data_IF_149178673960
#
_entry.id   IF_149178673960
#
_cell.length_a   1.000
_cell.length_b   1.000
_cell.length_c   1.000
_cell.angle_alpha   90.00
_cell.angle_beta   90.00
_cell.angle_gamma   90.00
#
_symmetry.space_group_name_H-M   'P 1'
#
loop_
_entity.id
_entity.type
_entity.pdbx_description
1 polymer ?
#
# COMPACT_ATOMS: atom_id res chain seq x y z
N UNK A 1 -12.85 9.63 45.95
CA UNK A 1 -13.42 9.09 44.36
C UNK A 1 -12.31 8.03 43.88
N UNK A 2 -12.92 6.78 43.91
CA UNK A 2 -12.20 5.77 43.10
C UNK A 2 -11.88 5.90 41.20
N UNK A 3 -11.37 6.25 40.81
CA UNK A 3 -10.75 6.22 39.76
C UNK A 3 -10.79 4.51 39.19
N UNK A 4 -11.87 4.12 38.44
CA UNK A 4 -11.69 2.60 38.09
C UNK A 4 -11.26 2.97 36.69
N UNK A 5 -9.89 2.61 36.17
CA UNK A 5 -8.83 2.63 35.38
C UNK A 5 -9.38 1.32 34.77
N UNK A 6 -10.48 1.02 34.31
CA UNK A 6 -10.71 -0.25 33.50
C UNK A 6 -9.68 -0.54 32.50
N UNK A 7 -8.99 -1.49 32.79
CA UNK A 7 -7.71 -2.36 31.96
C UNK A 7 -7.82 -1.95 30.46
N UNK A 8 -7.55 -1.23 30.24
CA UNK A 8 -7.50 -0.64 28.41
C UNK A 8 -6.33 -1.56 28.10
N UNK A 9 -5.86 -2.52 28.60
CA UNK A 9 -4.55 -3.08 28.33
C UNK A 9 -4.70 -4.65 27.82
N UNK A 10 -5.59 -4.69 28.71
CA UNK A 10 -6.13 -6.54 28.57
C UNK A 10 -6.70 -6.48 26.89
N UNK A 11 -7.66 -5.65 26.23
CA UNK A 11 -7.92 -5.85 24.39
C UNK A 11 -6.77 -5.71 24.19
N UNK A 12 -6.12 -4.70 24.59
CA UNK A 12 -4.70 -4.24 23.54
C UNK A 12 -4.05 -5.91 23.12
N UNK A 13 -3.66 -6.23 24.26
CA UNK A 13 -2.90 -7.81 24.75
C UNK A 13 -3.15 -9.04 23.81
N UNK A 14 -5.14 -8.68 23.99
CA UNK A 14 -5.60 -9.87 23.35
C UNK A 14 -5.56 -10.00 22.07
N UNK A 15 -5.70 -8.45 21.44
CA UNK A 15 -5.48 -8.42 19.94
C UNK A 15 -4.36 -8.46 19.37
N UNK A 16 -3.39 -8.55 19.78
CA UNK A 16 -1.94 -8.92 19.40
C UNK A 16 -1.86 -10.33 19.41
N UNK A 17 -1.77 -10.88 20.62
CA UNK A 17 -1.92 -12.32 20.55
C UNK A 17 -2.74 -13.10 19.26
N UNK A 18 -3.65 -12.58 19.12
CA UNK A 18 -4.63 -13.29 17.83
C UNK A 18 -4.06 -12.87 16.59
N UNK A 19 -3.35 -11.81 16.54
CA UNK A 19 -2.36 -11.13 15.25
C UNK A 19 -1.77 -11.61 15.06
N UNK A 20 -0.42 -12.20 16.24
CA UNK A 20 0.43 -13.15 15.96
C UNK A 20 0.29 -14.63 15.42
N UNK A 21 -0.46 -15.01 16.16
CA UNK A 21 -1.17 -16.47 15.77
C UNK A 21 -1.39 -16.45 14.77
N UNK A 22 -2.38 -15.52 13.71
CA UNK A 22 -3.13 -15.38 12.45
C UNK A 22 -1.33 -15.84 11.77
N UNK A 23 -0.56 -14.43 12.24
CA UNK A 23 0.72 -14.67 11.25
C UNK A 23 1.77 -15.50 11.44
N UNK A 24 1.39 -16.39 12.33
CA UNK A 24 2.43 -17.17 12.37
C UNK A 24 1.67 -18.86 11.61
N UNK A 25 0.40 -18.99 11.50
CA UNK A 25 -0.07 -19.88 10.63
C UNK A 25 -0.47 -19.47 8.99
N UNK A 26 0.31 -18.18 8.70
CA UNK A 26 -0.08 -17.95 7.42
C UNK A 26 0.72 -18.27 6.59
N UNK A 27 0.74 -19.11 5.28
CA UNK A 27 1.41 -19.31 4.11
C UNK A 27 1.48 -18.26 3.02
N UNK A 28 2.03 -18.14 2.57
CA UNK A 28 2.52 -17.27 1.20
C UNK A 28 2.67 -17.61 0.17
N UNK A 29 2.67 -17.37 -0.99
CA UNK A 29 3.31 -17.49 -2.11
C UNK A 29 4.15 -16.47 -2.66
N UNK A 30 5.21 -17.12 -3.67
CA UNK A 30 6.18 -15.58 -4.23
C UNK A 30 5.64 -15.42 -5.26
N UNK A 31 5.60 -14.77 -5.90
CA UNK A 31 4.79 -14.10 -7.24
C UNK A 31 5.85 -13.27 -7.88
N UNK A 32 5.93 -13.36 -9.41
CA UNK A 32 6.87 -12.95 -9.98
C UNK A 32 5.79 -11.60 -11.37
N UNK A 33 5.76 -10.54 -10.68
CA UNK A 33 5.07 -9.79 -11.75
C UNK A 33 6.10 -9.27 -12.80
N UNK A 34 5.58 -8.23 -13.95
CA UNK A 34 5.89 -7.50 -14.77
C UNK A 34 4.89 -6.70 -14.93
N UNK A 35 5.57 -5.04 -14.49
CA UNK A 35 4.79 -3.54 -14.84
C UNK A 35 5.91 -3.36 -15.98
N UNK A 36 5.28 -3.11 -17.10
CA UNK A 36 6.17 -2.36 -17.99
C UNK A 36 7.04 -3.28 -18.33
N UNK A 37 8.41 -2.54 -18.40
CA UNK A 37 9.72 -3.56 -18.27
C UNK A 37 10.18 -3.71 -17.45
N UNK A 38 9.33 -3.53 -16.20
CA UNK A 38 10.57 -3.56 -15.07
C UNK A 38 9.77 -5.14 -14.48
N UNK A 39 10.21 -5.75 -13.45
CA UNK A 39 10.08 -7.00 -12.86
C UNK A 39 10.11 -6.54 -11.60
N UNK A 40 9.26 -7.27 -10.94
CA UNK A 40 8.75 -7.15 -9.63
C UNK A 40 9.06 -8.95 -8.98
N UNK A 41 9.31 -9.09 -7.79
CA UNK A 41 9.11 -9.68 -7.05
C UNK A 41 8.23 -9.56 -5.87
N UNK A 42 7.15 -10.40 -5.29
CA UNK A 42 6.20 -10.33 -4.23
C UNK A 42 5.98 -11.24 -3.63
N UNK A 43 5.83 -11.07 -1.99
CA UNK A 43 5.51 -12.64 -0.96
C UNK A 43 3.81 -12.37 -0.92
N UNK A 44 3.06 -12.77 -1.00
CA UNK A 44 1.26 -13.14 -1.59
C UNK A 44 0.85 -13.63 0.06
N UNK A 45 0.14 -13.95 0.88
CA UNK A 45 -0.52 -14.08 1.94
C UNK A 45 -1.59 -15.25 0.86
N UNK A 46 -1.58 -16.91 0.99
CA UNK A 46 -2.13 -17.82 0.50
C UNK A 46 -3.78 -17.61 0.42
N UNK A 47 -4.53 -18.34 -0.38
CA UNK A 47 -5.89 -17.90 -0.78
C UNK A 47 -7.07 -16.66 -1.30
N UNK A 48 -5.60 -16.26 -2.26
CA UNK A 48 -6.36 -14.76 -2.98
C UNK A 48 -6.89 -15.46 -4.48
N UNK A 49 -7.77 -14.75 -5.13
CA UNK A 49 -7.67 -14.82 -6.20
C UNK A 49 -7.25 -13.43 -6.80
N UNK A 50 -6.61 -13.80 -8.27
CA UNK A 50 -5.64 -12.28 -8.75
C UNK A 50 -6.80 -12.19 -9.54
N UNK A 51 -6.57 -11.13 -10.03
CA UNK A 51 -7.00 -9.97 -11.05
C UNK A 51 -5.92 -9.05 -11.37
N UNK A 52 -5.78 -8.98 -12.99
CA UNK A 52 -4.87 -8.57 -13.47
C UNK A 52 -5.85 -7.06 -14.80
N UNK A 53 -5.95 -5.95 -14.57
CA UNK A 53 -6.14 -4.82 -15.44
C UNK A 53 -5.23 -4.66 -16.06
N UNK A 54 -5.10 -3.67 -17.23
CA UNK A 54 -4.48 -3.59 -18.35
C UNK A 54 -5.19 -3.06 -18.88
N UNK A 55 -4.13 -1.36 -19.36
CA UNK A 55 -4.64 -0.59 -20.54
C UNK A 55 -3.22 -0.19 -21.75
N UNK A 56 -3.18 0.62 -22.11
CA UNK A 56 -2.24 0.73 -23.02
C UNK A 56 -0.91 1.51 -22.20
N UNK A 57 -1.67 2.38 -20.95
CA UNK A 57 -0.77 2.99 -20.16
C UNK A 57 -0.12 2.55 -19.21
N UNK A 58 -1.10 1.30 -18.40
CA UNK A 58 -1.32 1.57 -17.00
C UNK A 58 -1.48 -0.35 -16.48
N UNK A 59 -0.95 -0.78 -15.87
CA UNK A 59 -1.19 -2.23 -15.46
C UNK A 59 -1.09 -2.18 -13.97
N UNK A 60 -2.40 -2.98 -13.51
CA UNK A 60 -2.30 -3.77 -12.14
C UNK A 60 -2.27 -4.56 -11.87
N UNK A 61 -1.86 -5.78 -10.90
CA UNK A 61 -2.22 -6.56 -10.56
C UNK A 61 -3.30 -6.79 -8.85
N UNK A 62 -4.01 -7.36 -8.87
CA UNK A 62 -4.91 -7.34 -7.40
C UNK A 62 -5.04 -8.65 -7.03
N UNK A 63 -4.75 -8.93 -5.97
CA UNK A 63 -4.83 -10.38 -5.01
C UNK A 63 -6.24 -9.87 -4.36
N UNK A 64 -7.27 -10.77 -3.80
CA UNK A 64 -8.52 -10.36 -3.36
C UNK A 64 -8.77 -11.67 -2.67
N UNK A 65 -9.17 -11.34 -1.50
CA UNK A 65 -9.72 -12.57 -0.25
C UNK A 65 -11.25 -12.38 -0.37
N UNK A 66 -11.80 -13.54 0.16
CA UNK A 66 -13.00 -13.42 0.93
C UNK A 66 -13.75 -12.48 1.59
N UNK A 67 -12.90 -12.22 2.03
CA UNK A 67 -13.24 -11.06 3.31
C UNK A 67 -13.33 -9.28 2.69
N UNK A 68 -12.90 -9.36 1.09
CA UNK A 68 -13.46 -8.49 0.55
C UNK A 68 -11.75 -7.28 0.72
N UNK A 69 -10.82 -7.63 1.76
CA UNK A 69 -9.75 -7.50 1.31
C UNK A 69 -8.72 -7.57 0.07
N UNK A 70 -8.04 -6.62 0.07
CA UNK A 70 -6.85 -7.06 -1.25
C UNK A 70 -5.45 -6.47 -1.12
N UNK A 71 -4.52 -7.02 -1.31
CA UNK A 71 -3.16 -6.33 -2.23
C UNK A 71 -3.06 -6.15 -3.13
N UNK A 72 -2.45 -5.00 -3.68
CA UNK A 72 -2.45 -4.72 -5.02
C UNK A 72 -1.22 -4.33 -5.34
N UNK A 73 -0.84 -4.06 -6.72
CA UNK A 73 0.86 -3.61 -7.27
C UNK A 73 0.38 -3.51 -8.96
N UNK A 74 0.64 -1.78 -9.24
CA UNK A 74 0.65 -1.42 -10.22
C UNK A 74 1.23 0.06 -10.89
N UNK A 75 1.11 0.29 -11.46
CA UNK A 75 1.45 1.62 -12.03
C UNK A 75 0.21 2.47 -12.45
N UNK A 76 -1.08 2.11 -12.11
CA UNK A 76 -2.24 2.74 -12.14
C UNK A 76 -2.26 4.14 -11.66
N UNK A 77 -2.56 5.47 -12.06
CA UNK A 77 -3.01 6.33 -11.25
C UNK A 77 -3.96 6.40 -10.37
N UNK A 78 -5.23 5.42 -10.97
CA UNK A 78 -6.08 5.58 -10.52
C UNK A 78 -6.73 4.11 -9.23
N UNK A 79 -5.71 3.90 -8.61
CA UNK A 79 -5.51 2.95 -7.46
C UNK A 79 -6.39 2.76 -6.53
N UNK A 80 -6.69 1.68 -5.91
CA UNK A 80 -8.45 1.46 -4.98
C UNK A 80 -7.86 2.22 -3.84
N UNK A 81 -7.03 2.94 -3.17
CA UNK A 81 -6.89 4.02 -2.25
C UNK A 81 -6.74 5.33 -2.48
N UNK A 82 -6.88 5.32 -3.85
CA UNK A 82 -7.36 6.94 -4.51
C UNK A 82 -8.13 8.03 -3.72
N UNK A 83 -9.12 7.13 -3.46
CA UNK A 83 -10.71 8.24 -2.36
C UNK A 83 -10.06 8.45 -1.59
N UNK A 84 -9.41 7.39 -0.48
CA UNK A 84 -8.95 7.61 0.75
C UNK A 84 -7.72 8.66 0.89
N UNK A 85 -6.75 8.55 -0.21
CA UNK A 85 -5.52 9.73 -0.18
C UNK A 85 -6.34 11.09 -0.81
N UNK A 86 -7.18 11.17 -1.32
CA UNK A 86 -8.17 12.41 -1.43
C UNK A 86 -8.46 12.70 -0.45
N UNK A 87 -9.02 12.19 0.60
CA UNK A 87 -9.18 12.46 1.88
C UNK A 87 -8.28 13.14 3.01
N UNK A 88 -6.46 12.80 2.44
CA UNK A 88 -5.93 13.34 3.75
C UNK A 88 -5.21 15.11 2.99
N UNK A 89 -6.14 15.22 1.91
CA UNK A 89 -6.12 16.76 1.26
C UNK A 89 -5.38 16.95 0.18
N UNK A 90 -5.49 17.97 -0.29
CA UNK A 90 -5.38 18.42 -1.90
C UNK A 90 -3.60 18.63 -1.93
N UNK A 91 -2.75 18.56 -0.91
CA UNK A 91 -1.30 19.07 -1.10
C UNK A 91 -0.61 17.55 -1.43
N UNK A 92 -1.16 16.45 -0.25
CA UNK A 92 -1.09 14.87 -0.25
C UNK A 92 -1.34 14.30 -1.83
N UNK A 93 -2.35 14.91 -2.12
CA UNK A 93 -2.85 14.14 -2.90
C UNK A 93 -1.92 14.56 -4.45
N UNK A 94 -1.69 15.80 -4.67
CA UNK A 94 -0.89 16.57 -5.57
C UNK A 94 0.39 16.00 -5.09
N UNK A 95 0.62 15.88 -4.31
CA UNK A 95 2.36 15.11 -3.85
C UNK A 95 2.51 13.70 -4.50
N UNK A 96 1.92 13.17 -4.05
CA UNK A 96 1.50 11.60 -4.35
C UNK A 96 1.50 10.89 -5.93
N UNK A 97 0.64 12.16 -6.51
CA UNK A 97 0.14 11.96 -8.13
C UNK A 97 1.15 12.95 -9.05
N UNK A 98 2.37 13.32 -8.06
CA UNK A 98 3.04 14.16 -9.16
C UNK A 98 3.95 13.70 -10.48
N UNK A 99 3.59 14.65 -11.57
CA UNK A 99 4.59 14.42 -12.71
C UNK A 99 5.91 14.73 -12.40
N UNK A 100 6.57 13.91 -11.71
CA UNK A 100 8.33 14.02 -11.54
C UNK A 100 9.31 14.70 -12.95
N UNK A 101 9.23 14.26 -14.15
CA UNK A 101 9.85 14.92 -15.27
C UNK A 101 9.54 16.10 -14.80
N UNK A 102 8.17 16.91 -14.90
CA UNK A 102 7.90 18.50 -15.57
C UNK A 102 7.93 18.90 -14.14
N UNK A 103 7.70 18.24 -12.44
CA UNK A 103 8.53 19.28 -11.89
C UNK A 103 10.12 19.79 -11.71
N UNK A 104 10.87 18.57 -12.11
CA UNK A 104 12.39 18.46 -12.33
C UNK A 104 12.99 19.57 -13.07
N UNK A 105 11.95 19.84 -14.41
CA UNK A 105 12.32 20.46 -15.59
C UNK A 105 11.78 21.98 -15.02
N UNK A 106 10.51 21.97 -14.37
CA UNK A 106 10.29 23.46 -13.86
C UNK A 106 11.11 23.73 -12.92
N UNK A 107 11.75 23.04 -12.08
CA UNK A 107 12.52 23.71 -11.00
C UNK A 107 13.92 24.36 -11.21
N UNK A 108 14.17 23.39 -12.97
CA UNK A 108 15.30 23.43 -13.08
C UNK A 108 15.37 24.85 -13.72
N UNK A 109 13.96 25.45 -14.69
CA UNK A 109 14.34 26.80 -15.16
C UNK A 109 14.15 27.98 -14.51
N UNK A 110 13.63 27.79 -13.35
CA UNK A 110 13.24 28.93 -12.50
C UNK A 110 14.72 29.05 -11.71
N UNK A 111 15.51 27.96 -11.42
CA UNK A 111 16.96 28.20 -10.98
C UNK A 111 16.63 27.78 -9.81
N UNK A 112 15.58 27.09 -9.14
CA UNK A 112 15.25 26.96 -7.48
C UNK A 112 14.44 26.17 -6.95
N UNK A 113 14.17 25.49 -6.53
CA UNK A 113 13.54 24.87 -5.76
C UNK A 113 11.96 25.25 -5.07
N UNK A 114 11.16 25.05 -5.80
CA UNK A 114 9.81 25.92 -5.89
C UNK A 114 8.53 24.85 -5.32
N UNK A 115 8.71 24.11 -6.11
CA UNK A 115 7.42 22.80 -6.20
C UNK A 115 8.46 21.47 -5.61
N UNK A 116 8.05 21.22 -4.18
CA UNK A 116 8.44 20.03 -3.74
C UNK A 116 8.75 18.50 -3.76
N UNK A 117 9.93 17.88 -4.50
CA UNK A 117 9.69 17.10 -5.22
C UNK A 117 8.96 15.62 -4.63
N UNK A 118 8.40 14.73 -4.84
CA UNK A 118 7.70 13.76 -4.04
C UNK A 118 8.51 12.64 -4.03
N UNK A 119 9.04 12.58 -3.11
CA UNK A 119 10.24 11.20 -2.22
C UNK A 119 10.15 9.96 -3.43
N UNK A 120 11.52 9.14 -3.42
CA UNK A 120 11.66 8.27 -4.14
C UNK A 120 10.41 7.21 -3.45
N UNK A 121 10.34 7.06 -2.28
CA UNK A 121 9.51 6.36 -1.50
C UNK A 121 8.40 6.88 -0.64
N UNK A 122 6.74 6.96 -0.75
CA UNK A 122 5.79 7.18 -0.46
C UNK A 122 5.13 6.43 0.48
N UNK A 123 4.86 6.30 1.84
CA UNK A 123 4.14 5.77 2.88
C UNK A 123 2.72 6.62 2.59
N UNK A 124 1.49 6.02 2.94
CA UNK A 124 0.63 6.48 2.78
C UNK A 124 -0.59 5.58 3.29
N UNK A 125 -1.16 5.89 4.79
CA UNK A 125 -1.87 4.62 5.87
C UNK A 125 -3.00 5.89 6.44
N UNK A 126 -4.65 4.78 6.29
CA UNK A 126 -5.51 5.45 7.29
C UNK A 126 -6.29 4.18 7.74
N UNK A 127 -7.29 4.58 8.08
CA UNK A 127 -8.55 4.25 8.83
C UNK A 127 -9.47 4.37 7.89
N UNK A 128 -10.66 3.57 7.77
CA UNK A 128 -11.96 3.96 6.54
C UNK A 128 -12.62 4.24 7.36
N UNK A 129 -14.23 4.85 7.27
CA UNK A 129 -15.13 4.78 8.42
C UNK A 129 -15.80 3.88 8.72
N UNK A 130 -15.47 2.41 8.00
CA UNK A 130 -15.74 1.31 8.48
C UNK A 130 -14.79 0.43 9.37
N UNK A 131 -13.89 0.82 9.52
CA UNK A 131 -12.69 0.52 10.59
C UNK A 131 -11.65 -0.35 9.90
N UNK A 132 -11.70 -0.21 8.99
CA UNK A 132 -10.95 -1.29 7.88
C UNK A 132 -9.33 -0.56 7.71
N UNK A 133 -8.38 -1.10 7.64
CA UNK A 133 -7.33 -0.57 7.55
C UNK A 133 -6.83 -0.26 5.83
N UNK A 134 -6.12 0.86 5.40
CA UNK A 134 -5.76 0.52 4.22
C UNK A 134 -4.51 1.62 4.41
N UNK A 135 -3.29 1.00 3.72
CA UNK A 135 -1.79 1.43 2.75
C UNK A 135 -1.71 1.31 1.81
N UNK A 136 -0.85 2.82 1.31
CA UNK A 136 -0.28 2.55 -0.21
C UNK A 136 0.70 3.33 -0.10
N UNK A 137 1.58 2.59 -0.45
CA UNK A 137 3.25 2.61 -0.94
C UNK A 137 4.06 3.30 -2.10
N UNK A 138 4.27 4.16 -2.73
CA UNK A 138 4.80 3.99 -3.94
C UNK A 138 6.55 4.31 -3.65
N UNK A 139 6.89 3.26 -4.97
CA UNK A 139 8.15 3.51 -4.98
C UNK A 139 8.80 3.42 -6.54
N UNK A 140 9.31 4.65 -6.84
CA UNK A 140 9.22 5.14 -8.01
C UNK A 140 8.02 5.39 -9.02
N UNK A 141 7.14 4.55 -9.75
CA UNK A 141 6.17 4.58 -10.21
C UNK A 141 5.42 3.65 -10.09
N UNK A 142 6.05 2.76 -9.65
CA UNK A 142 5.13 1.59 -8.70
C UNK A 142 4.23 1.64 -7.54
N UNK A 143 3.32 1.97 -7.40
CA UNK A 143 2.04 1.40 -6.24
C UNK A 143 2.24 0.08 -6.33
N UNK A 144 2.36 0.01 -4.59
CA UNK A 144 1.91 -1.39 -3.77
C UNK A 144 1.11 -1.03 -2.49
N UNK A 145 0.01 -1.40 -2.62
CA UNK A 145 -0.78 -1.14 -1.38
C UNK A 145 -1.82 -2.33 -0.87
N UNK A 146 -2.44 -2.13 0.30
CA UNK A 146 -3.33 -2.94 0.67
C UNK A 146 -4.92 -1.83 1.05
N UNK A 147 -5.88 -2.92 0.62
CA UNK A 147 -7.60 -2.02 0.83
C UNK A 147 -7.97 -3.01 1.66
N UNK A 148 -9.22 -2.31 2.71
CA UNK A 148 -10.28 -3.38 3.13
C UNK A 148 -9.98 -4.32 4.37
N UNK A 149 -8.35 -3.76 5.15
CA UNK A 149 -7.92 -4.71 5.75
C UNK A 149 -8.67 -4.82 7.14
N UNK A 150 -8.74 -5.42 7.95
CA UNK A 150 -9.17 -5.97 9.20
C UNK A 150 -7.85 -5.92 9.88
N UNK A 151 -7.84 -4.94 11.13
CA UNK A 151 -7.32 -4.56 12.17
C UNK A 151 -5.74 -5.98 12.89
N UNK A 152 -6.71 -6.62 12.70
CA UNK A 152 -5.78 -8.23 13.36
C UNK A 152 -5.05 -9.05 11.85
N UNK A 153 -5.56 -8.80 11.14
CA UNK A 153 -4.24 -8.92 9.28
C UNK A 153 -3.09 -8.25 9.18
N UNK A 154 -3.71 -7.08 9.63
CA UNK A 154 -2.50 -5.90 9.06
C UNK A 154 -1.01 -5.82 8.99
N UNK A 155 -0.53 -7.17 10.14
CA UNK A 155 0.87 -7.42 10.26
C UNK A 155 0.85 -8.56 8.72
N UNK A 156 0.27 -9.18 8.52
CA UNK A 156 0.31 -10.09 7.64
C UNK A 156 0.24 -9.34 6.23
N UNK A 157 -0.45 -8.53 5.97
CA UNK A 157 -0.51 -7.55 5.08
C UNK A 157 0.75 -6.95 4.66
N UNK A 158 1.22 -6.17 5.79
CA UNK A 158 2.92 -5.34 5.87
C UNK A 158 3.72 -6.08 5.29
N UNK A 159 3.86 -7.47 5.69
CA UNK A 159 4.47 -8.44 5.50
C UNK A 159 4.31 -8.45 3.85
N UNK A 160 3.57 -8.45 3.30
CA UNK A 160 3.78 -8.67 1.75
C UNK A 160 4.19 -7.11 1.53
N UNK A 161 3.31 -6.53 1.57
CA UNK A 161 4.09 -4.94 0.85
C UNK A 161 5.38 -4.69 0.92
N UNK A 162 6.03 -5.08 2.36
CA UNK A 162 7.38 -4.80 2.12
C UNK A 162 8.49 -6.01 1.59
N UNK A 163 7.67 -7.02 0.98
CA UNK A 163 8.55 -8.10 0.59
C UNK A 163 8.61 -7.50 -0.92
N UNK A 164 7.92 -6.29 -1.30
CA UNK A 164 8.08 -6.56 -2.89
C UNK A 164 9.84 -5.64 -3.04
N UNK A 165 10.15 -6.33 -4.18
CA UNK A 165 11.64 -5.76 -4.52
C UNK A 165 11.53 -5.73 -5.90
N UNK A 166 12.38 -5.01 -6.54
CA UNK A 166 12.79 -5.43 -8.17
C UNK A 166 13.66 -5.71 -8.26
N UNK A 167 13.32 -7.15 -9.46
CA UNK A 167 14.28 -8.07 -9.65
C UNK A 167 14.99 -7.92 -11.09
N UNK A 168 16.41 -8.23 -11.51
CA UNK A 168 17.09 -8.07 -13.00
C UNK A 168 15.91 -9.06 -13.92
N UNK A 169 16.02 -8.63 -14.95
CA UNK A 169 15.37 -9.99 -16.37
C UNK A 169 16.82 -10.05 -16.13
N UNK A 170 17.07 -11.61 -16.26
CA UNK A 170 17.90 -12.22 -17.33
C UNK A 170 17.47 -12.77 -18.43
#
# INVERSE_FOLDING_TARGET
>A
MRLKVLPIFLPILIISLVSMDIMAKTEYDSIKIRIKQKMYEITIPKGYHLNSYSSIEEQEYVFSYPDSSCIYIGDFFYNRNESNIKLLGDSIYNLRYQNIPLVKETNAIIGKEIIPLRPDTLELMGVQNNQLIWKDIVMDNVNVGYYNVPILKVGIFNRALFSVKKISCD
#
